data_IF_474989375840
#
_entry.id   IF_474989375840
#
_cell.length_a   1.000
_cell.length_b   1.000
_cell.length_c   1.000
_cell.angle_alpha   90.00
_cell.angle_beta   90.00
_cell.angle_gamma   90.00
#
_symmetry.space_group_name_H-M   'P 1'
#
loop_
_entity.id
_entity.type
_entity.pdbx_description
1 polymer ?
#
# COMPACT_ATOMS: atom_id res chain seq x y z
N UNK A 1 0.30 6.46 -23.36
CA UNK A 1 0.32 5.91 -22.05
C UNK A 1 0.58 4.31 -21.73
N UNK A 2 2.16 4.52 -21.28
CA UNK A 2 2.77 3.50 -20.63
C UNK A 2 2.49 3.45 -19.32
N UNK A 3 1.75 3.01 -19.13
CA UNK A 3 1.22 3.00 -17.69
C UNK A 3 1.66 1.88 -16.68
N UNK A 4 2.61 2.46 -15.11
CA UNK A 4 3.06 0.97 -15.08
C UNK A 4 2.51 1.44 -12.91
N UNK A 5 2.48 0.70 -12.86
CA UNK A 5 2.37 0.86 -10.63
C UNK A 5 3.94 0.33 -10.18
N UNK A 6 4.86 0.48 -9.43
CA UNK A 6 5.53 0.22 -8.52
C UNK A 6 5.44 0.28 -7.29
N UNK A 7 6.03 -0.34 -6.33
CA UNK A 7 6.87 0.44 -5.34
C UNK A 7 7.59 1.55 -5.16
N UNK A 8 6.96 2.59 -3.96
CA UNK A 8 7.79 4.15 -4.16
C UNK A 8 9.78 4.03 -3.44
N UNK A 9 10.30 4.64 -4.05
CA UNK A 9 11.93 4.15 -3.67
C UNK A 9 12.66 5.26 -3.24
N UNK A 10 12.96 5.81 -2.18
CA UNK A 10 14.09 6.69 -1.30
C UNK A 10 14.24 8.00 -2.31
N UNK A 11 14.53 7.39 -3.70
CA UNK A 11 14.72 8.88 -4.57
C UNK A 11 13.73 9.61 -5.04
N UNK A 12 12.51 8.95 -5.08
CA UNK A 12 10.96 9.72 -5.40
C UNK A 12 10.40 10.45 -4.55
N UNK A 13 11.05 10.65 -3.56
CA UNK A 13 10.07 11.59 -2.45
C UNK A 13 10.02 12.64 -2.65
N UNK A 14 11.34 13.67 -3.40
CA UNK A 14 11.23 14.46 -3.82
C UNK A 14 10.80 14.77 -5.00
N UNK A 15 10.34 14.16 -5.55
CA UNK A 15 9.38 14.44 -6.60
C UNK A 15 7.75 14.44 -6.07
N UNK A 16 7.94 13.87 -5.45
CA UNK A 16 5.77 13.58 -4.48
C UNK A 16 5.62 14.72 -3.64
N UNK A 17 6.80 15.46 -3.11
CA UNK A 17 5.93 16.53 -2.11
C UNK A 17 5.29 17.79 -3.20
N UNK A 18 5.50 17.88 -4.41
CA UNK A 18 5.32 18.88 -4.96
C UNK A 18 3.54 18.29 -5.33
N UNK A 19 3.46 16.70 -5.79
CA UNK A 19 2.40 16.65 -5.68
C UNK A 19 1.00 16.33 -5.04
N UNK A 20 1.44 16.69 -3.55
CA UNK A 20 0.41 16.56 -2.49
C UNK A 20 -0.75 17.59 -2.25
N UNK A 21 -1.90 16.79 -2.54
CA UNK A 21 -3.13 17.16 -2.49
C UNK A 21 -3.31 18.50 -1.39
N UNK A 22 -2.88 17.89 -0.40
CA UNK A 22 -3.04 18.56 1.09
C UNK A 22 -1.96 19.26 1.51
N UNK A 23 -0.63 19.28 0.05
CA UNK A 23 0.19 20.33 0.62
C UNK A 23 0.11 21.53 1.23
N UNK A 24 -0.94 22.02 0.98
CA UNK A 24 -1.69 23.64 1.56
C UNK A 24 -1.25 23.61 3.35
N UNK A 25 -1.82 22.92 3.41
CA UNK A 25 -1.76 22.50 5.08
C UNK A 25 -0.65 22.51 5.98
N UNK A 26 0.88 22.28 5.13
CA UNK A 26 1.99 22.29 5.91
C UNK A 26 2.72 24.37 5.62
N UNK A 27 3.05 24.40 7.03
CA UNK A 27 4.21 25.34 6.35
C UNK A 27 5.41 24.83 5.38
N UNK A 28 6.41 25.88 5.14
CA UNK A 28 7.41 25.46 4.37
C UNK A 28 8.30 24.96 4.97
N UNK A 29 8.56 25.23 6.35
CA UNK A 29 9.22 24.35 6.90
C UNK A 29 9.15 22.44 7.21
N UNK A 30 7.67 22.53 7.74
CA UNK A 30 6.98 20.97 7.66
C UNK A 30 6.68 20.56 6.35
N UNK A 31 7.03 21.44 4.87
CA UNK A 31 6.91 20.68 3.65
C UNK A 31 8.20 20.06 3.74
N UNK A 32 9.12 20.48 3.83
CA UNK A 32 10.46 20.27 3.47
C UNK A 32 10.96 19.29 4.23
N UNK A 33 10.46 19.04 5.55
CA UNK A 33 10.51 17.37 6.38
C UNK A 33 10.08 16.43 5.92
N UNK A 34 8.59 16.44 5.20
CA UNK A 34 8.37 15.33 4.76
C UNK A 34 8.63 14.19 3.96
N UNK A 35 9.94 14.45 2.49
CA UNK A 35 10.72 13.60 2.51
C UNK A 35 11.45 12.54 3.49
N UNK A 36 12.17 13.11 4.44
CA UNK A 36 12.94 12.47 5.56
C UNK A 36 11.96 11.99 6.49
N UNK A 37 10.68 12.03 6.49
CA UNK A 37 9.72 11.75 7.22
C UNK A 37 9.18 10.57 6.83
N UNK A 38 9.08 10.53 5.39
CA UNK A 38 8.50 9.47 4.31
C UNK A 38 9.84 8.50 4.67
N UNK A 39 10.51 8.27 4.48
CA UNK A 39 11.75 7.80 4.41
C UNK A 39 12.59 6.98 5.94
N UNK A 40 12.15 7.42 6.57
CA UNK A 40 12.10 7.46 8.16
C UNK A 40 10.92 5.94 8.34
N UNK A 41 9.62 6.52 8.07
CA UNK A 41 8.92 5.56 8.33
C UNK A 41 8.87 4.14 6.90
N UNK A 42 9.43 4.45 6.12
CA UNK A 42 9.58 3.18 4.82
C UNK A 42 10.49 2.41 5.48
N UNK A 43 11.91 3.04 6.20
CA UNK A 43 12.55 2.24 6.61
C UNK A 43 12.46 1.47 8.04
N UNK A 44 11.96 2.54 8.70
CA UNK A 44 11.15 1.62 9.84
C UNK A 44 10.01 0.62 9.54
N UNK A 45 9.57 0.26 8.35
CA UNK A 45 8.59 -0.10 7.82
C UNK A 45 6.96 -0.18 8.58
N UNK A 46 6.72 1.08 8.81
CA UNK A 46 5.71 1.61 9.47
C UNK A 46 4.52 2.32 8.25
N UNK A 47 4.85 2.41 6.67
CA UNK A 47 3.93 2.77 5.89
C UNK A 47 4.08 1.51 4.55
N UNK A 48 3.20 1.96 4.21
CA UNK A 48 3.21 1.34 2.97
C UNK A 48 3.24 2.51 1.43
N UNK A 49 3.58 2.10 0.45
CA UNK A 49 3.23 3.22 -0.54
C UNK A 49 3.93 2.92 -2.31
N UNK A 50 2.88 3.25 -3.30
CA UNK A 50 3.50 3.21 -4.37
C UNK A 50 2.74 3.97 -5.28
N UNK A 51 3.19 3.91 -6.61
CA UNK A 51 3.28 5.28 -7.68
C UNK A 51 2.64 4.87 -8.76
N UNK A 52 1.92 5.45 -9.36
CA UNK A 52 1.70 5.31 -10.73
C UNK A 52 2.71 6.04 -11.50
N UNK A 53 3.04 5.64 -12.96
CA UNK A 53 3.95 6.26 -13.82
C UNK A 53 3.21 6.12 -15.15
N UNK A 54 3.31 7.31 -16.03
CA UNK A 54 3.30 6.99 -17.50
C UNK A 54 5.17 7.32 -17.88
N UNK A 55 5.30 6.38 -18.27
CA UNK A 55 6.39 5.92 -19.00
C UNK A 55 7.11 7.03 -20.48
N UNK A 56 5.75 6.83 -20.96
CA UNK A 56 6.17 7.85 -22.11
C UNK A 56 6.31 9.17 -21.80
N UNK A 57 5.44 9.79 -20.62
CA UNK A 57 6.52 11.11 -20.48
C UNK A 57 8.07 11.73 -19.75
N UNK A 58 8.63 12.84 -20.00
CA UNK A 58 9.89 13.04 -19.43
C UNK A 58 10.15 12.59 -17.81
N UNK A 59 11.46 12.16 -17.71
CA UNK A 59 12.03 11.94 -16.30
C UNK A 59 11.75 13.05 -15.15
N UNK A 60 11.39 12.47 -14.10
CA UNK A 60 10.97 14.00 -13.51
C UNK A 60 9.32 14.47 -13.62
N UNK A 61 8.70 14.07 -14.42
CA UNK A 61 7.38 14.63 -14.67
C UNK A 61 6.13 12.67 -15.05
N UNK A 62 6.85 11.80 -14.52
CA UNK A 62 6.40 10.26 -15.01
C UNK A 62 5.27 10.48 -13.82
N UNK A 63 5.77 10.75 -12.75
CA UNK A 63 4.25 10.62 -11.34
C UNK A 63 3.19 10.88 -11.88
N UNK A 64 2.38 10.20 -12.28
CA UNK A 64 1.01 10.52 -12.41
C UNK A 64 -0.09 10.57 -10.79
N UNK A 65 0.31 9.40 -10.03
CA UNK A 65 0.04 9.48 -8.71
C UNK A 65 0.89 8.94 -7.82
N UNK A 66 0.67 9.43 -6.58
CA UNK A 66 1.17 8.38 -5.31
C UNK A 66 0.33 8.85 -4.19
N UNK A 67 0.76 7.33 -3.72
CA UNK A 67 -0.36 7.15 -2.53
C UNK A 67 0.78 6.42 -1.52
N UNK A 68 0.76 7.22 0.02
CA UNK A 68 0.96 6.90 1.41
C UNK A 68 0.16 6.62 2.31
N UNK A 69 -0.05 5.36 3.27
CA UNK A 69 -0.87 4.66 3.76
C UNK A 69 -0.34 4.12 4.73
N UNK A 70 -0.94 4.15 6.08
CA UNK A 70 0.24 3.68 7.08
C UNK A 70 -1.19 3.07 8.26
N UNK A 71 -0.99 2.11 9.19
CA UNK A 71 -1.95 1.30 10.17
C UNK A 71 -1.55 2.14 11.17
N UNK A 72 -2.77 2.54 12.23
CA UNK A 72 -2.89 3.42 13.06
C UNK A 72 -3.30 2.28 13.77
N UNK A 73 -3.27 3.03 15.69
CA UNK A 73 -3.93 2.73 16.37
C UNK A 73 -5.65 2.52 16.59
N UNK A 74 -6.33 1.90 17.10
CA UNK A 74 -7.83 2.10 17.59
C UNK A 74 -8.40 3.25 17.83
N UNK A 75 -7.48 3.60 19.18
CA UNK A 75 -7.83 4.97 20.01
C UNK A 75 -7.67 6.29 18.77
N UNK A 76 -6.45 6.74 18.06
CA UNK A 76 -6.66 7.36 16.88
C UNK A 76 -7.38 7.06 15.71
N UNK A 77 -7.46 6.15 15.48
CA UNK A 77 -8.54 5.80 14.24
C UNK A 77 -10.14 6.52 14.46
N UNK A 78 -10.15 6.34 15.91
CA UNK A 78 -11.76 6.89 16.54
C UNK A 78 -11.72 8.06 16.81
N UNK A 79 -10.58 8.96 17.71
CA UNK A 79 -10.10 10.22 17.64
C UNK A 79 -10.56 10.62 15.65
N UNK A 80 -9.80 10.45 14.88
CA UNK A 80 -9.83 10.86 13.47
C UNK A 80 -11.66 10.89 12.94
N UNK A 81 -12.56 9.88 13.36
CA UNK A 81 -13.67 9.61 13.28
C UNK A 81 -14.33 10.47 13.90
N UNK A 82 -14.04 10.81 15.20
CA UNK A 82 -14.92 11.62 16.05
C UNK A 82 -14.66 13.34 15.90
N UNK A 83 -13.63 13.35 15.66
CA UNK A 83 -12.89 14.94 14.77
C UNK A 83 -13.90 15.66 13.81
N UNK A 84 -14.33 16.70 13.83
CA UNK A 84 -14.63 17.78 12.68
C UNK A 84 -13.76 18.69 12.60
N UNK A 85 -12.40 18.36 12.77
CA UNK A 85 -11.21 19.21 11.70
C UNK A 85 -10.29 18.68 11.17
N UNK A 86 -10.03 19.29 9.85
CA UNK A 86 -9.83 19.00 8.69
C UNK A 86 -8.17 18.40 9.06
N UNK A 87 -7.29 17.88 8.47
CA UNK A 87 -5.25 17.92 8.57
C UNK A 87 -5.16 16.62 9.27
N UNK A 88 -5.80 15.70 8.83
CA UNK A 88 -5.56 14.36 9.34
C UNK A 88 -4.06 13.96 9.57
N UNK A 89 -3.39 14.17 8.28
CA UNK A 89 -1.91 13.80 7.71
C UNK A 89 -1.48 14.55 8.52
N UNK A 90 -1.52 15.67 8.86
CA UNK A 90 -0.76 16.80 9.46
C UNK A 90 -0.68 16.34 11.34
N UNK A 91 -1.43 16.17 11.74
CA UNK A 91 -1.74 15.50 13.04
C UNK A 91 -1.18 14.34 13.81
N UNK A 92 -0.86 13.61 12.81
CA UNK A 92 -0.50 12.05 12.87
C UNK A 92 1.10 12.68 12.54
N UNK A 93 1.54 13.65 11.90
CA UNK A 93 2.90 13.62 12.07
C UNK A 93 3.29 14.85 13.17
N UNK A 94 2.58 15.59 13.64
CA UNK A 94 2.99 16.31 14.89
C UNK A 94 2.57 15.06 15.92
N UNK A 95 2.34 14.49 15.74
CA UNK A 95 2.46 13.53 17.32
C UNK A 95 3.95 12.62 17.05
N UNK A 96 3.85 12.01 16.12
CA UNK A 96 5.27 11.39 15.10
C UNK A 96 6.29 12.10 15.92
N UNK A 97 6.21 13.40 15.53
CA UNK A 97 7.33 14.82 16.34
C UNK A 97 7.38 14.93 17.61
N UNK A 98 6.58 14.67 17.96
CA UNK A 98 6.57 14.64 19.73
C UNK A 98 6.57 13.50 20.41
N UNK A 99 6.78 12.46 19.69
CA UNK A 99 7.32 11.01 19.98
C UNK A 99 6.24 10.29 20.63
N UNK A 100 4.79 10.61 19.77
CA UNK A 100 3.69 9.78 20.58
C UNK A 100 3.12 9.16 19.42
N UNK A 101 3.56 8.82 18.27
CA UNK A 101 3.57 7.94 17.26
C UNK A 101 2.09 7.40 17.27
N UNK A 102 0.80 7.68 16.29
CA UNK A 102 -0.15 6.77 16.47
C UNK A 102 -0.08 5.36 15.43
N UNK A 103 1.40 5.52 15.35
CA UNK A 103 1.54 4.56 13.81
C UNK A 103 1.71 3.49 14.58
N UNK A 104 1.07 2.03 13.87
CA UNK A 104 1.80 0.66 14.29
C UNK A 104 3.19 0.17 13.50
N UNK A 105 3.94 -0.02 14.84
CA UNK A 105 5.21 -0.49 13.78
C UNK A 105 5.11 -2.62 13.42
N UNK A 106 6.21 -2.77 12.45
CA UNK A 106 6.44 -4.32 11.76
C UNK A 106 5.61 -5.29 12.87
N UNK A 107 6.39 -5.44 14.01
CA UNK A 107 5.43 -6.14 15.56
C UNK A 107 4.07 -6.07 15.58
N UNK A 108 3.73 -5.04 15.76
CA UNK A 108 2.03 -4.38 16.19
C UNK A 108 1.06 -4.86 15.02
N UNK A 109 1.82 -4.39 13.64
CA UNK A 109 1.07 -4.63 12.67
C UNK A 109 0.92 -6.08 12.14
N UNK A 110 1.85 -6.93 12.46
CA UNK A 110 1.27 -8.69 12.61
C UNK A 110 0.98 -9.36 13.54
N UNK A 111 0.42 -9.12 14.52
CA UNK A 111 0.24 -8.85 16.12
C UNK A 111 -1.41 -8.53 15.43
N UNK A 112 -1.67 -7.53 15.38
CA UNK A 112 -3.25 -7.00 14.97
C UNK A 112 -3.73 -7.75 13.54
N UNK A 113 -2.80 -7.81 12.40
CA UNK A 113 -3.25 -8.31 11.27
C UNK A 113 -3.80 -9.92 11.39
N UNK A 114 -3.45 -10.87 12.27
CA UNK A 114 -3.72 -11.73 13.24
C UNK A 114 -5.41 -12.05 13.80
N UNK A 115 -5.16 -11.04 14.40
CA UNK A 115 -6.87 -10.70 15.57
C UNK A 115 -7.46 -10.11 14.75
N UNK A 116 -8.04 -9.07 15.39
CA UNK A 116 -9.38 -8.66 14.69
C UNK A 116 -9.32 -7.74 13.69
N UNK A 117 -8.38 -7.46 13.15
CA UNK A 117 -7.88 -6.62 12.00
C UNK A 117 -7.21 -5.36 11.96
N UNK A 118 -6.80 -4.74 11.04
CA UNK A 118 -6.22 -3.32 11.02
C UNK A 118 -6.86 -2.37 10.71
N UNK A 119 -6.49 -0.78 11.08
CA UNK A 119 -6.79 0.07 11.13
C UNK A 119 -6.45 0.88 9.79
N UNK A 120 -6.53 0.98 8.46
CA UNK A 120 -5.61 1.85 7.74
C UNK A 120 -6.24 3.06 7.41
N UNK A 121 -5.11 4.29 7.18
CA UNK A 121 -5.73 5.32 7.58
C UNK A 121 -4.70 5.69 5.67
N UNK A 122 -5.24 6.16 4.68
CA UNK A 122 -3.84 7.03 3.57
C UNK A 122 -4.23 8.21 3.81
N UNK A 123 -2.27 8.23 4.80
CA UNK A 123 -1.80 9.36 4.76
C UNK A 123 -1.83 10.58 4.20
N UNK A 124 -1.21 10.45 3.00
CA UNK A 124 -0.75 11.15 1.81
C UNK A 124 -1.15 10.64 0.64
N UNK A 125 -1.93 11.55 -0.56
CA UNK A 125 -1.57 11.49 -1.83
C UNK A 125 -1.59 12.60 -2.31
N UNK A 126 -1.18 12.25 -3.82
CA UNK A 126 -0.83 13.29 -4.80
C UNK A 126 -1.11 12.67 -5.79
N UNK A 127 -1.66 13.56 -6.79
CA UNK A 127 -2.20 13.53 -8.47
C UNK A 127 -1.43 14.66 -9.41
N UNK A 128 -0.93 14.03 -10.16
CA UNK A 128 -0.96 15.41 -11.57
C UNK A 128 -2.03 14.40 -12.83
N UNK A 129 -3.13 15.03 -12.48
CA UNK A 129 -3.71 14.69 -13.58
C UNK A 129 -4.32 16.30 -14.43
N UNK A 130 -4.00 16.96 -14.07
CA UNK A 130 -3.85 18.31 -14.23
C UNK A 130 -3.10 18.46 -15.99
N UNK A 131 -3.68 18.52 -16.99
CA UNK A 131 -3.24 18.81 -18.30
C UNK A 131 -3.21 17.20 -19.35
N UNK A 132 -4.01 16.31 -18.64
CA UNK A 132 -3.91 14.92 -19.35
C UNK A 132 -5.38 15.11 -19.94
N UNK A 133 -4.92 14.78 -21.68
CA UNK A 133 -6.25 14.90 -22.18
C UNK A 133 -7.66 13.81 -21.74
N UNK A 134 -8.62 14.22 -22.51
CA UNK A 134 -9.76 13.22 -21.88
C UNK A 134 -9.45 11.92 -22.30
N UNK A 135 -8.93 11.50 -23.35
CA UNK A 135 -8.33 10.32 -23.78
C UNK A 135 -7.55 9.49 -22.75
N UNK A 136 -6.46 10.29 -21.99
CA UNK A 136 -5.50 9.83 -21.00
C UNK A 136 -5.86 9.91 -19.90
N UNK A 137 -7.10 10.63 -19.33
CA UNK A 137 -6.99 11.00 -18.32
C UNK A 137 -8.09 9.60 -17.33
N UNK A 138 -8.99 8.90 -18.64
CA UNK A 138 -9.59 7.52 -17.87
C UNK A 138 -9.35 6.62 -17.70
N UNK A 139 -8.17 5.99 -18.53
CA UNK A 139 -7.02 5.17 -18.35
C UNK A 139 -6.21 5.23 -16.80
N UNK A 140 -5.74 6.65 -16.39
CA UNK A 140 -5.11 6.80 -15.52
C UNK A 140 -5.90 6.46 -14.24
N UNK A 141 -7.40 7.06 -14.43
CA UNK A 141 -8.29 7.12 -13.42
C UNK A 141 -8.83 5.60 -12.62
N UNK A 142 -9.19 4.90 -13.98
CA UNK A 142 -9.09 3.37 -13.93
C UNK A 142 -7.78 2.48 -12.95
N UNK A 143 -6.42 3.18 -13.73
CA UNK A 143 -5.30 2.56 -12.66
C UNK A 143 -5.20 3.25 -11.15
N UNK A 144 -5.64 4.03 -10.78
CA UNK A 144 -5.33 4.35 -9.61
C UNK A 144 -5.99 3.48 -8.56
N UNK A 145 -7.07 3.08 -8.85
CA UNK A 145 -7.45 2.45 -7.78
C UNK A 145 -6.83 0.74 -7.59
N UNK A 146 -6.58 0.12 -8.66
CA UNK A 146 -5.29 -0.74 -8.82
C UNK A 146 -4.46 -0.84 -8.14
N UNK A 147 -3.66 -0.01 -8.42
CA UNK A 147 -2.17 0.22 -7.28
C UNK A 147 -2.74 0.40 -5.98
N UNK A 148 -4.08 0.81 -5.84
CA UNK A 148 -4.45 0.80 -4.31
C UNK A 148 -4.63 -0.49 -3.84
N UNK A 149 -5.42 -1.29 -4.49
CA UNK A 149 -5.41 -2.94 -3.90
C UNK A 149 -4.22 -3.37 -3.66
N UNK A 150 -3.31 -3.46 -5.05
CA UNK A 150 -2.18 -4.13 -5.08
C UNK A 150 -1.75 -3.85 -3.88
N UNK A 151 -1.52 -2.29 -2.84
CA UNK A 151 -0.81 -2.14 -1.67
C UNK A 151 -1.32 -3.01 -0.84
N UNK A 152 -2.31 -3.15 -0.53
CA UNK A 152 -3.30 -3.59 0.70
C UNK A 152 -3.91 -4.57 0.98
N UNK A 153 -4.45 -5.43 -0.80
CA UNK A 153 -5.34 -6.41 -0.78
C UNK A 153 -4.17 -7.35 0.12
N UNK A 154 -4.93 -8.39 0.60
CA UNK A 154 -4.89 -9.78 1.31
C UNK A 154 -4.05 -9.19 2.73
N UNK A 155 -4.34 -7.81 3.08
CA UNK A 155 -4.41 -7.41 4.61
C UNK A 155 -5.76 -7.66 5.18
N UNK A 156 -5.81 -8.41 6.72
CA UNK A 156 -7.19 -8.25 7.52
C UNK A 156 -7.70 -6.81 7.67
N UNK A 157 -8.22 -6.11 6.98
CA UNK A 157 -8.92 -4.94 7.22
C UNK A 157 -9.61 -4.87 7.66
N UNK A 158 -9.94 -3.96 9.07
CA UNK A 158 -10.86 -3.66 9.63
C UNK A 158 -12.02 -2.23 9.47
N UNK A 159 -11.42 -1.59 9.13
CA UNK A 159 -11.57 0.21 8.22
C UNK A 159 -10.70 0.86 7.41
N UNK A 160 -10.84 1.89 6.53
CA UNK A 160 -9.70 2.81 6.16
C UNK A 160 -10.93 4.37 6.40
N UNK A 161 -9.48 5.35 6.29
CA UNK A 161 -9.61 6.63 6.43
C UNK A 161 -8.92 7.43 5.35
N UNK A 162 -9.17 8.70 4.65
CA UNK A 162 -9.10 8.72 4.20
C UNK A 162 -9.52 10.76 4.07
N UNK A 163 -8.37 11.24 4.08
CA UNK A 163 -9.25 12.83 3.76
C UNK A 163 -8.86 13.33 2.36
N UNK A 164 -10.02 14.27 1.95
CA UNK A 164 -9.93 14.53 0.04
C UNK A 164 -10.65 16.20 0.12
N UNK A 165 -9.88 16.88 -0.50
CA UNK A 165 -9.66 18.10 -0.79
C UNK A 165 -10.37 18.29 -2.11
N UNK A 166 -10.27 17.68 -3.21
CA UNK A 166 -10.89 17.90 -4.27
C UNK A 166 -12.40 17.00 -4.89
N UNK A 167 -12.75 18.32 -5.25
CA UNK A 167 -14.10 18.01 -5.37
C UNK A 167 -14.54 16.75 -6.39
N UNK A 168 -13.98 16.83 -7.44
CA UNK A 168 -13.98 15.44 -8.49
C UNK A 168 -13.49 14.18 -7.91
N UNK A 169 -12.27 14.44 -6.83
CA UNK A 169 -11.96 12.71 -6.29
C UNK A 169 -12.64 12.37 -5.41
N UNK A 170 -12.96 13.15 -4.09
CA UNK A 170 -14.46 13.51 -3.64
C UNK A 170 -15.55 12.68 -3.99
N UNK A 171 -16.19 12.95 -5.39
CA UNK A 171 -17.37 12.24 -5.58
C UNK A 171 -16.76 10.90 -6.35
N UNK A 172 -15.74 10.76 -7.13
CA UNK A 172 -15.17 9.40 -7.37
C UNK A 172 -14.93 8.45 -5.99
N UNK A 173 -14.51 8.68 -5.45
CA UNK A 173 -14.41 8.00 -4.13
C UNK A 173 -15.48 7.33 -3.57
N UNK A 174 -16.60 8.51 -3.48
CA UNK A 174 -18.10 7.75 -2.83
C UNK A 174 -18.46 6.94 -3.96
N UNK A 175 -18.42 6.97 -5.33
CA UNK A 175 -19.10 6.23 -6.54
C UNK A 175 -18.34 4.84 -5.93
N UNK A 176 -16.90 5.19 -5.48
CA UNK A 176 -16.11 3.62 -5.33
C UNK A 176 -16.44 2.87 -4.52
N UNK A 177 -17.77 3.64 -3.00
CA UNK A 177 -18.36 3.03 -2.38
C UNK A 177 -17.74 3.41 -0.84
N UNK A 178 -17.03 4.61 -1.28
CA UNK A 178 -16.91 5.01 0.53
C UNK A 178 -17.89 5.68 0.91
N UNK A 179 -18.12 6.15 1.95
CA UNK A 179 -18.89 7.11 2.54
C UNK A 179 -18.34 8.06 3.73
N UNK A 180 -19.45 9.39 3.92
CA UNK A 180 -18.88 10.57 4.50
C UNK A 180 -18.69 10.53 6.02
N UNK A 181 -17.65 10.54 6.16
CA UNK A 181 -17.53 10.42 8.11
C UNK A 181 -17.88 11.69 8.53
N UNK A 182 -17.07 13.10 8.20
CA UNK A 182 -17.62 14.37 8.46
C UNK A 182 -17.15 15.34 7.12
N UNK A 183 -17.51 16.17 7.16
CA UNK A 183 -17.53 17.35 6.14
C UNK A 183 -17.00 18.61 6.51
N UNK A 184 -15.53 19.34 6.49
CA UNK A 184 -15.17 20.13 7.02
C UNK A 184 -15.85 21.99 6.74
N UNK A 185 -15.91 22.59 7.91
CA UNK A 185 -15.57 24.11 7.42
C UNK A 185 -14.30 24.53 6.96
N UNK A 186 -14.05 25.03 5.94
CA UNK A 186 -12.47 25.14 5.61
C UNK A 186 -12.32 25.96 4.12
N UNK A 187 -11.97 27.21 4.51
CA UNK A 187 -11.52 28.11 3.28
C UNK A 187 -10.14 28.12 2.62
N UNK A 188 -9.92 27.52 1.68
CA UNK A 188 -8.52 27.08 1.11
C UNK A 188 -8.02 28.67 0.73
N UNK A 189 -6.44 28.54 1.15
CA UNK A 189 -5.75 29.80 0.63
C UNK A 189 -6.40 29.97 -0.70
N UNK A 190 -5.94 31.63 -0.68
CA UNK A 190 -6.15 31.88 -2.63
C UNK A 190 -5.56 31.59 -3.96
N UNK A 191 -4.78 30.45 -3.10
CA UNK A 191 -3.42 30.29 -3.98
C UNK A 191 -3.78 28.73 -4.70
N UNK A 192 -4.59 28.23 -3.99
CA UNK A 192 -5.07 26.95 -4.33
C UNK A 192 -5.85 26.08 -5.61
N UNK A 193 -5.82 25.24 -5.95
CA UNK A 193 -6.63 25.10 -7.04
C UNK A 193 -8.11 25.55 -7.24
N UNK A 194 -9.07 25.98 -8.27
CA UNK A 194 -10.30 25.95 -8.64
C UNK A 194 -11.23 24.83 -7.97
N UNK A 195 -10.66 23.54 -8.27
CA UNK A 195 -11.18 22.16 -8.17
C UNK A 195 -11.28 22.13 -6.43
N UNK A 196 -10.66 22.89 -5.74
CA UNK A 196 -10.98 22.60 -4.33
C UNK A 196 -12.01 22.40 -4.02
N UNK A 197 -13.01 21.98 -3.52
CA UNK A 197 -13.91 21.00 -3.01
C UNK A 197 -13.95 21.56 -1.32
N UNK A 198 -15.38 21.09 -0.80
CA UNK A 198 -15.34 21.27 0.63
C UNK A 198 -14.67 20.06 1.48
N UNK A 199 -13.37 19.99 2.08
CA UNK A 199 -12.80 18.87 2.67
C UNK A 199 -13.74 17.58 3.22
N UNK A 200 -13.72 16.80 3.21
CA UNK A 200 -14.34 15.98 3.76
C UNK A 200 -13.11 14.92 4.63
N UNK A 201 -13.30 13.60 5.49
CA UNK A 201 -13.31 12.64 6.10
C UNK A 201 -14.04 11.99 4.98
N UNK A 202 -13.04 10.82 4.27
CA UNK A 202 -14.52 9.91 3.59
C UNK A 202 -13.89 8.16 4.48
N UNK A 203 -14.58 7.07 4.76
CA UNK A 203 -14.19 6.40 5.33
C UNK A 203 -14.92 4.65 4.88
N UNK A 204 -14.65 3.36 5.34
CA UNK A 204 -15.41 1.97 4.99
C UNK A 204 -14.77 1.68 5.98
N UNK A 205 -15.73 1.07 6.65
CA UNK A 205 -15.41 -0.41 7.84
C UNK A 205 -15.89 -1.71 6.74
N UNK A 206 -15.43 -3.05 7.12
CA UNK A 206 -15.37 -4.17 6.99
C UNK A 206 -16.87 -4.31 6.80
N UNK A 207 -17.45 -4.48 8.01
CA UNK A 207 -19.05 -4.32 7.94
C UNK A 207 -19.92 -4.07 6.51
N UNK A 208 -19.70 -2.39 6.97
CA UNK A 208 -19.95 -1.37 5.31
C UNK A 208 -20.01 -2.45 4.53
N UNK A 209 -18.41 -2.51 3.71
CA UNK A 209 -18.15 -3.03 2.87
C UNK A 209 -19.05 -4.51 2.86
N UNK A 210 -19.21 -5.27 3.51
CA UNK A 210 -19.94 -6.63 3.31
C UNK A 210 -20.83 -6.45 3.05
N UNK A 211 -21.91 -5.51 3.56
CA UNK A 211 -23.21 -5.10 3.49
C UNK A 211 -23.03 -4.30 1.90
N UNK A 212 -22.33 -3.62 1.31
CA UNK A 212 -22.43 -3.48 -0.14
C UNK A 212 -21.37 -4.20 -1.12
N UNK A 213 -21.92 -5.73 -1.50
CA UNK A 213 -20.18 -6.29 -2.00
C UNK A 213 -20.01 -6.14 -3.61
N UNK A 214 -20.67 -5.00 -3.95
CA UNK A 214 -20.97 -4.95 -5.27
C UNK A 214 -20.13 -3.57 -5.23
N UNK A 215 -19.77 -2.87 -4.01
CA UNK A 215 -19.11 -1.28 -4.33
C UNK A 215 -17.70 -1.75 -4.56
N UNK A 216 -16.70 -0.91 -5.50
CA UNK A 216 -15.69 -1.38 -6.14
C UNK A 216 -14.78 -1.28 -4.64
N UNK A 217 -14.43 -0.69 -3.61
CA UNK A 217 -13.89 -0.37 -2.59
C UNK A 217 -13.76 -2.24 -1.43
N UNK A 218 -15.27 -2.25 -1.57
CA UNK A 218 -15.71 -3.61 -0.74
C UNK A 218 -14.72 -4.86 -1.28
N UNK A 219 -14.02 -4.87 -2.45
CA UNK A 219 -13.26 -6.00 -3.07
C UNK A 219 -11.64 -6.16 -1.96
N UNK A 220 -11.65 -4.99 -1.19
CA UNK A 220 -10.31 -5.15 -0.58
C UNK A 220 -10.41 -5.66 0.76
N UNK A 221 -11.91 -5.84 1.69
CA UNK A 221 -11.74 -6.27 3.11
C UNK A 221 -12.14 -7.94 2.61
N UNK A 222 -12.30 -8.76 1.55
CA UNK A 222 -12.45 -10.32 2.12
C UNK A 222 -10.86 -10.60 2.18
N UNK A 223 -11.30 -11.49 3.09
CA UNK A 223 -9.37 -11.77 4.14
C UNK A 223 -9.82 -13.43 4.16
N UNK A 224 -8.73 -14.23 3.75
CA UNK A 224 -8.30 -15.74 3.87
C UNK A 224 -6.85 -16.15 4.55
N UNK A 225 -7.52 -16.68 5.43
CA UNK A 225 -6.02 -17.09 5.92
C UNK A 225 -4.63 -17.10 5.67
N UNK A 226 -3.55 -16.77 5.71
CA UNK A 226 -2.38 -17.41 4.69
C UNK A 226 -2.18 -18.82 5.56
N UNK A 227 -1.55 -19.55 4.56
CA UNK A 227 -1.39 -21.05 4.54
C UNK A 227 0.46 -21.50 4.47
N UNK A 228 0.91 -20.75 4.16
CA UNK A 228 2.58 -20.82 4.02
C UNK A 228 3.32 -19.93 4.55
N UNK A 229 2.54 -19.09 5.53
CA UNK A 229 3.11 -18.29 6.52
C UNK A 229 4.81 -17.78 6.03
N UNK A 230 5.11 -17.09 4.99
CA UNK A 230 6.38 -16.68 4.84
C UNK A 230 6.98 -15.88 5.90
N UNK A 231 8.58 -15.85 6.21
CA UNK A 231 9.12 -14.76 7.36
C UNK A 231 9.34 -13.40 6.14
N UNK A 232 9.51 -12.42 7.20
CA UNK A 232 9.38 -11.14 6.21
C UNK A 232 10.17 -11.23 5.69
N UNK A 233 11.54 -11.29 5.55
CA UNK A 233 12.54 -11.18 4.79
C UNK A 233 11.93 -12.38 3.09
N UNK A 234 11.23 -13.19 2.82
CA UNK A 234 10.97 -13.91 2.26
C UNK A 234 9.69 -12.96 1.60
N UNK A 235 8.48 -12.83 2.35
CA UNK A 235 7.33 -11.67 2.07
C UNK A 235 7.95 -10.31 1.43
N UNK A 236 9.14 -9.74 1.06
CA UNK A 236 9.82 -8.34 0.70
C UNK A 236 9.83 -8.87 -0.30
N UNK A 237 10.58 -9.97 -0.55
CA UNK A 237 11.23 -10.79 -1.79
C UNK A 237 10.32 -11.47 -2.58
N UNK A 238 9.49 -11.33 -2.20
CA UNK A 238 8.45 -12.34 -2.94
C UNK A 238 6.97 -11.07 -3.69
N UNK A 239 7.29 -10.05 -2.99
CA UNK A 239 6.10 -9.11 -3.63
C UNK A 239 7.07 -8.51 -4.08
N UNK A 240 8.41 -7.62 -4.47
CA UNK A 240 9.27 -7.33 -5.22
C UNK A 240 9.23 -8.20 -6.49
N UNK A 241 9.54 -9.59 -6.50
CA UNK A 241 9.69 -10.87 -7.22
C UNK A 241 8.39 -10.78 -8.36
N UNK A 242 7.08 -10.19 -7.50
CA UNK A 242 5.71 -10.09 -8.13
C UNK A 242 5.87 -9.21 -9.32
N UNK A 243 6.63 -7.93 -9.14
CA UNK A 243 6.88 -6.91 -10.09
C UNK A 243 7.87 -7.30 -10.80
N UNK A 244 8.24 -8.13 -11.23
CA UNK A 244 8.54 -9.16 -12.15
C UNK A 244 10.11 -8.71 -12.11
N UNK A 245 11.27 -8.93 -11.41
CA UNK A 245 12.36 -7.72 -10.79
C UNK A 245 13.27 -9.46 -10.97
N UNK A 246 14.02 -8.89 -11.35
CA UNK A 246 15.52 -10.12 -11.56
C UNK A 246 16.25 -10.31 -10.18
N UNK A 247 17.06 -11.75 -10.42
CA UNK A 247 17.30 -11.50 -8.75
C UNK A 247 18.79 -10.71 -8.49
N UNK A 248 19.19 -10.25 -9.80
CA UNK A 248 20.03 -8.69 -9.39
C UNK A 248 19.43 -7.59 -8.98
N UNK A 249 18.09 -7.61 -9.48
CA UNK A 249 17.46 -5.86 -8.93
C UNK A 249 16.74 -6.66 -7.57
N UNK A 250 16.45 -7.53 -7.39
CA UNK A 250 16.16 -7.66 -5.97
C UNK A 250 16.84 -7.64 -4.66
N UNK A 251 18.30 -8.51 -5.21
CA UNK A 251 19.90 -8.23 -4.22
C UNK A 251 19.77 -6.64 -4.17
N UNK A 252 19.67 -6.21 -5.81
CA UNK A 252 20.18 -4.46 -5.11
C UNK A 252 18.97 -3.53 -4.35
N UNK A 253 17.83 -3.75 -4.43
CA UNK A 253 16.26 -3.09 -3.94
C UNK A 253 16.41 -3.49 -3.07
N UNK A 254 16.70 -4.92 -2.24
CA UNK A 254 16.52 -5.69 -0.73
C UNK A 254 18.12 -5.20 -0.28
N UNK A 255 18.74 -4.80 -0.76
CA UNK A 255 20.54 -4.25 0.09
C UNK A 255 21.17 -5.61 0.59
N UNK A 256 20.67 -6.43 -0.07
CA UNK A 256 21.35 -7.50 0.14
C UNK A 256 22.15 -8.28 -0.76
N UNK A 257 23.33 -9.71 -0.51
CA UNK A 257 23.78 -10.04 -1.20
C UNK A 257 23.34 -11.13 -2.47
N UNK A 258 23.65 -11.11 -3.95
CA UNK A 258 22.84 -12.29 -4.68
C UNK A 258 22.83 -13.85 -4.26
N UNK A 259 23.74 -13.70 -3.25
CA UNK A 259 23.63 -15.09 -3.13
C UNK A 259 22.63 -15.47 -1.86
N UNK A 260 22.19 -14.31 -1.10
CA UNK A 260 20.63 -14.35 -0.22
C UNK A 260 19.70 -14.75 -0.71
N UNK A 261 19.48 -14.03 -2.07
CA UNK A 261 18.31 -14.27 -2.66
C UNK A 261 17.91 -15.06 -3.16
N UNK A 262 19.67 -16.60 -4.01
CA UNK A 262 19.16 -17.75 -4.03
C UNK A 262 18.79 -18.85 -2.76
N UNK A 263 19.60 -17.75 -1.63
CA UNK A 263 19.30 -19.15 -0.14
C UNK A 263 18.06 -18.43 0.07
N UNK A 264 17.31 -17.55 0.51
CA UNK A 264 15.81 -17.19 0.13
C UNK A 264 15.10 -17.84 -0.52
N UNK A 265 15.04 -18.14 -1.63
CA UNK A 265 14.38 -18.68 -2.58
C UNK A 265 14.19 -20.38 -2.67
N UNK A 266 15.29 -20.56 -1.86
CA UNK A 266 15.68 -22.19 -1.57
C UNK A 266 14.53 -22.50 -0.32
N UNK A 267 14.86 -21.37 0.75
CA UNK A 267 13.79 -21.25 2.12
C UNK A 267 12.50 -21.34 1.66
N UNK A 268 11.99 -20.41 0.74
CA UNK A 268 10.55 -20.46 -0.04
C UNK A 268 10.20 -21.56 -0.25
N UNK A 269 11.06 -22.48 -1.19
CA UNK A 269 10.30 -23.54 -1.82
C UNK A 269 10.21 -24.92 -1.01
N UNK A 270 11.46 -24.98 0.15
CA UNK A 270 11.32 -25.73 1.53
C UNK A 270 9.76 -25.32 2.07
N UNK A 271 9.39 -24.64 2.41
CA UNK A 271 8.24 -23.97 3.17
C UNK A 271 7.04 -24.09 2.12
N UNK A 272 7.01 -24.16 0.83
CA UNK A 272 6.25 -24.27 -0.02
C UNK A 272 5.69 -25.76 0.25
N UNK A 273 6.88 -26.39 -0.11
CA UNK A 273 6.58 -27.80 -0.07
C UNK A 273 5.86 -28.77 1.29
N UNK A 274 6.90 -28.42 1.84
CA UNK A 274 6.05 -28.39 3.76
C UNK A 274 4.36 -28.23 3.67
N UNK A 275 4.37 -27.01 3.42
CA UNK A 275 3.06 -26.43 3.37
C UNK A 275 1.76 -26.57 2.76
N UNK A 276 2.47 -26.59 1.36
CA UNK A 276 1.05 -27.08 0.15
C UNK A 276 1.78 -27.70 -0.62
N UNK A 277 2.68 -29.08 -0.38
CA UNK A 277 2.79 -29.76 -1.26
C UNK A 277 2.58 -30.06 -2.92
N UNK A 278 1.17 -29.86 -3.00
CA UNK A 278 0.92 -29.63 -4.26
C UNK A 278 0.84 -28.47 -5.42
N UNK A 279 1.32 -27.14 -4.72
CA UNK A 279 1.80 -26.28 -5.25
C UNK A 279 3.20 -26.42 -6.33
N UNK A 280 4.21 -26.86 -5.62
CA UNK A 280 4.85 -26.98 -6.75
C UNK A 280 5.27 -28.63 -6.89
N UNK A 281 6.23 -28.90 -8.18
CA UNK A 281 6.13 -29.84 -9.17
C UNK A 281 7.39 -30.84 -7.85
N UNK A 282 7.21 -32.08 -7.45
CA UNK A 282 7.53 -32.84 -6.82
C UNK A 282 9.00 -32.92 -7.21
N UNK A 283 9.79 -33.86 -6.30
CA UNK A 283 11.36 -33.48 -6.43
C UNK A 283 11.73 -34.38 -7.46
N UNK A 284 10.96 -35.65 -8.24
CA UNK A 284 11.47 -36.75 -8.88
C UNK A 284 10.77 -36.73 -10.26
N UNK A 285 10.26 -35.37 -11.08
CA UNK A 285 9.80 -35.09 -11.91
C UNK A 285 10.16 -34.92 -13.24
N UNK A 286 11.68 -35.97 -13.54
CA UNK A 286 12.32 -35.62 -14.33
C UNK A 286 12.46 -34.52 -15.33
N UNK A 287 12.42 -33.13 -15.05
CA UNK A 287 12.86 -31.92 -15.71
C UNK A 287 14.42 -32.18 -14.77
N UNK A 288 15.22 -31.62 -15.57
CA UNK A 288 17.10 -31.25 -15.40
C UNK A 288 16.57 -29.71 -14.57
N UNK A 289 17.65 -29.99 -13.77
CA UNK A 289 17.60 -28.60 -12.37
C UNK A 289 17.48 -27.53 -12.80
N UNK A 290 18.02 -27.25 -14.18
CA UNK A 290 18.20 -25.75 -14.41
C UNK A 290 17.01 -25.31 -14.74
N UNK A 291 15.75 -26.25 -15.33
CA UNK A 291 14.96 -25.89 -15.83
C UNK A 291 13.51 -25.55 -14.72
N UNK A 292 13.90 -26.58 -13.94
CA UNK A 292 13.31 -26.41 -12.65
C UNK A 292 13.09 -25.17 -11.42
N UNK A 293 14.21 -24.07 -10.99
CA UNK A 293 13.88 -23.24 -11.01
C UNK A 293 13.36 -21.92 -11.24
N UNK A 294 13.39 -21.73 -12.97
CA UNK A 294 12.09 -20.99 -13.10
C UNK A 294 11.03 -21.78 -13.51
N UNK A 295 10.31 -22.55 -13.42
CA UNK A 295 9.27 -23.37 -13.21
C UNK A 295 8.87 -22.90 -11.85
N UNK A 296 9.43 -23.62 -11.40
CA UNK A 296 9.07 -23.32 -9.34
C UNK A 296 8.60 -22.19 -9.40
N UNK A 297 9.66 -20.77 -9.69
CA UNK A 297 9.34 -19.65 -9.15
C UNK A 297 7.58 -18.61 -9.78
N UNK A 298 8.15 -19.54 -11.53
CA UNK A 298 6.89 -18.69 -12.24
C UNK A 298 4.96 -19.51 -11.53
N UNK A 299 5.01 -20.55 -11.05
CA UNK A 299 4.16 -21.81 -10.65
C UNK A 299 3.52 -20.71 -9.28
N UNK A 300 4.76 -20.54 -8.35
CA UNK A 300 4.41 -19.97 -7.15
C UNK A 300 4.14 -18.87 -7.52
N UNK A 301 4.59 -17.64 -8.14
CA UNK A 301 4.16 -16.26 -8.47
C UNK A 301 3.10 -16.26 -9.05
N UNK A 302 3.01 -17.05 -9.58
CA UNK A 302 1.46 -17.42 -10.20
C UNK A 302 -0.04 -17.58 -9.36
N UNK A 303 0.71 -18.12 -8.55
CA UNK A 303 -0.19 -18.40 -7.11
C UNK A 303 -0.32 -17.45 -6.16
N UNK A 304 0.78 -16.32 -6.08
CA UNK A 304 0.66 -15.29 -5.04
C UNK A 304 0.22 -14.33 -5.74
N UNK A 305 -0.62 -14.24 -6.92
CA UNK A 305 -1.09 -13.42 -7.57
C UNK A 305 -2.71 -13.37 -7.46
N UNK A 306 -3.05 -14.16 -6.87
CA UNK A 306 -4.20 -14.92 -6.19
C UNK A 306 -4.48 -14.83 -4.65
N UNK A 307 -2.90 -15.06 -4.23
CA UNK A 307 -3.05 -15.37 -2.99
C UNK A 307 -2.24 -13.74 -1.79
N UNK A 308 -2.94 -12.56 -1.81
CA UNK A 308 -2.11 -11.94 -1.57
C UNK A 308 -1.61 -11.94 0.37
N UNK A 309 -2.66 -12.48 0.68
CA UNK A 309 -2.78 -12.72 2.14
C UNK A 309 -1.31 -13.31 2.71
N UNK A 310 -0.83 -14.31 1.66
CA UNK A 310 0.47 -14.99 2.33
C UNK A 310 1.49 -13.97 2.03
N UNK A 311 2.01 -13.06 1.44
CA UNK A 311 2.68 -11.82 1.54
C UNK A 311 2.14 -11.01 2.59
N UNK A 312 1.36 -11.08 3.49
CA UNK A 312 0.82 -10.40 4.81
C UNK A 312 1.67 -11.03 5.73
N UNK A 313 2.07 -9.76 6.81
CA UNK A 313 2.76 -10.11 8.10
C UNK A 313 1.46 -10.81 9.38
N UNK A 314 1.94 -12.05 9.21
CA UNK A 314 0.77 -12.93 10.18
C UNK A 314 1.54 -13.61 10.91
N UNK A 315 1.12 -14.44 12.46
CA UNK A 315 1.62 -15.02 13.10
C UNK A 315 1.17 -16.32 12.73
N UNK A 316 2.18 -17.13 12.30
CA UNK A 316 1.68 -18.83 11.99
C UNK A 316 0.27 -19.28 13.60
N UNK A 317 -0.52 -19.87 13.01
CA UNK A 317 -1.10 -20.74 14.17
C UNK A 317 0.02 -21.31 15.04
N UNK A 318 -0.18 -21.46 16.54
CA UNK A 318 0.31 -21.56 17.64
C UNK A 318 0.60 -23.57 17.35
N UNK A 319 1.70 -23.48 16.88
CA UNK A 319 1.68 -25.19 16.94
C UNK A 319 1.93 -25.90 18.65
N UNK A 320 0.22 -26.04 18.82
CA UNK A 320 0.58 -26.51 20.10
C UNK A 320 1.88 -27.80 20.08
N UNK A 321 2.04 -27.87 21.44
CA UNK A 321 3.23 -29.00 22.28
C UNK A 321 2.97 -29.76 21.00
N UNK A 322 3.89 -30.20 19.89
CA UNK A 322 3.59 -31.64 19.95
C UNK A 322 3.91 -33.04 20.32
#
# INVERSE_FOLDING_TARGET
MDLTTRITDERDWDECVPLLQDGFLYSPAQRACLPAFWRQMQDQGRLNSALLEDRDRPKGRRILQFGVSVFVTDVFFQEAEDSNSPGLSLRVMERVWQGRSPLLDRTAIRDVNSGDGLNLLVLHQGLALAGLSDTDLAPALAKIPESFFWLHEGYRLRAILMEFYDAFVIQFSLDSGFRQRASYEFTPPSDVSPSYGRPCLLGISREEALAQPGAYIAKIFPYTPPRLFFRPGEQHLLQRALLGETDAELAAALKIAPDTVKTRWRAIYERVAERVPDLLPPPDAGLAEARRGPEKRRLLLRYLRDHSEELRPVRPPDQGPA
#
